data_IF_594196609152
#
_entry.id   IF_594196609152
#
_cell.length_a   1.000
_cell.length_b   1.000
_cell.length_c   1.000
_cell.angle_alpha   90.00
_cell.angle_beta   90.00
_cell.angle_gamma   90.00
#
_symmetry.space_group_name_H-M   'P 1'
#
loop_
_entity.id
_entity.type
_entity.pdbx_description
1 polymer ?
#
# COMPACT_ATOMS: atom_id res chain seq x y z
N UNK A 1 22.07 -5.66 -8.22
CA UNK A 1 23.80 -6.14 -7.86
C UNK A 1 23.96 -5.86 -5.78
N UNK A 2 23.91 -7.02 -5.38
CA UNK A 2 24.30 -7.33 -3.85
C UNK A 2 25.44 -7.15 -3.80
N UNK A 3 26.44 -6.66 -4.49
CA UNK A 3 27.89 -6.14 -4.21
C UNK A 3 27.80 -4.70 -3.23
N UNK A 4 27.16 -3.92 -4.04
CA UNK A 4 26.50 -2.30 -3.35
C UNK A 4 26.38 -2.00 -1.94
N UNK A 5 25.60 -2.99 -0.96
CA UNK A 5 25.53 -3.57 0.10
C UNK A 5 26.31 -4.09 0.74
N UNK A 6 27.28 -5.03 0.26
CA UNK A 6 27.97 -5.58 1.48
C UNK A 6 29.86 -5.06 1.04
N UNK A 7 29.80 -3.95 0.73
CA UNK A 7 30.30 -2.73 0.78
C UNK A 7 31.34 -2.41 2.38
N UNK A 8 32.08 -2.31 2.77
CA UNK A 8 32.35 -1.77 4.42
C UNK A 8 32.49 -0.32 4.51
N UNK A 9 31.56 0.04 5.08
CA UNK A 9 31.86 1.67 5.54
C UNK A 9 32.16 1.97 6.98
N UNK A 10 32.98 2.59 7.23
CA UNK A 10 33.56 2.89 8.27
C UNK A 10 33.61 4.26 9.12
N UNK A 11 32.83 3.95 10.12
CA UNK A 11 32.19 5.03 10.73
C UNK A 11 32.47 5.20 12.23
N UNK A 12 32.81 6.34 13.23
CA UNK A 12 33.19 6.45 14.34
C UNK A 12 34.32 4.83 14.80
N UNK A 13 35.56 4.78 14.17
CA UNK A 13 36.20 3.66 14.32
C UNK A 13 35.86 2.48 13.58
N UNK A 14 34.26 1.94 13.87
CA UNK A 14 33.60 0.86 13.38
C UNK A 14 32.79 0.36 12.47
N UNK A 15 34.13 -0.62 11.24
CA UNK A 15 33.75 -1.10 9.94
C UNK A 15 32.54 -1.82 10.35
N UNK A 16 31.37 -1.52 9.40
CA UNK A 16 30.46 -2.84 9.10
C UNK A 16 30.06 -2.30 7.34
N UNK A 17 29.61 -3.70 6.93
CA UNK A 17 28.78 -3.11 6.03
C UNK A 17 27.91 -2.65 5.20
N UNK A 18 27.46 -2.06 4.30
CA UNK A 18 26.57 -0.96 4.12
C UNK A 18 24.86 -1.37 4.46
N UNK A 19 24.60 -2.72 4.32
CA UNK A 19 23.63 -3.43 4.31
C UNK A 19 23.34 -3.72 6.25
N UNK A 20 24.31 -3.59 6.91
CA UNK A 20 24.80 -4.31 8.00
C UNK A 20 23.84 -2.87 9.14
N UNK A 21 24.66 -1.29 8.63
CA UNK A 21 24.62 -0.47 9.14
C UNK A 21 23.54 0.42 8.69
N UNK A 22 22.89 -0.15 7.35
CA UNK A 22 21.23 0.46 6.92
C UNK A 22 20.45 -0.18 8.12
N UNK A 23 20.20 -1.76 8.08
CA UNK A 23 19.58 -1.90 9.17
C UNK A 23 19.56 -1.59 10.74
N UNK A 24 20.93 -2.00 11.32
CA UNK A 24 21.50 -1.32 12.51
C UNK A 24 20.13 -0.24 13.17
N UNK A 25 21.03 1.17 12.14
CA UNK A 25 20.30 2.46 11.91
C UNK A 25 19.02 2.51 12.03
N UNK A 26 18.73 1.54 11.23
CA UNK A 26 17.01 1.49 11.08
C UNK A 26 16.42 1.15 12.53
N UNK A 27 16.96 0.51 13.14
CA UNK A 27 16.44 -0.54 14.63
C UNK A 27 17.15 0.64 15.81
N UNK A 28 17.96 0.57 15.86
CA UNK A 28 18.50 1.60 16.78
C UNK A 28 18.55 3.17 17.06
N UNK A 29 18.34 4.00 15.95
CA UNK A 29 18.48 5.27 15.59
C UNK A 29 17.40 5.51 15.50
N UNK A 30 16.35 4.96 13.92
CA UNK A 30 15.02 5.48 13.82
C UNK A 30 14.36 4.23 14.46
N UNK A 31 14.25 3.65 15.55
CA UNK A 31 13.42 3.04 16.34
C UNK A 31 11.90 3.89 16.25
N UNK A 32 11.14 2.82 15.64
CA UNK A 32 9.33 2.98 15.95
C UNK A 32 9.01 4.39 14.98
N UNK A 33 9.56 4.21 13.73
CA UNK A 33 9.60 5.32 12.50
C UNK A 33 8.80 4.62 11.82
N UNK A 34 8.00 5.03 11.25
CA UNK A 34 6.87 4.21 9.89
C UNK A 34 7.96 3.98 8.48
N UNK A 35 8.76 4.41 8.70
CA UNK A 35 9.82 4.33 7.12
C UNK A 35 11.13 4.28 8.09
N UNK A 36 11.57 3.94 8.91
CA UNK A 36 12.65 3.72 10.41
C UNK A 36 13.90 3.32 8.87
N UNK A 37 13.73 2.43 7.76
CA UNK A 37 14.45 1.62 6.96
C UNK A 37 14.86 2.65 5.80
N UNK A 38 14.03 3.51 5.44
CA UNK A 38 14.02 4.72 4.66
C UNK A 38 14.80 5.67 5.24
N UNK A 39 14.75 6.46 6.45
CA UNK A 39 15.36 7.35 6.95
C UNK A 39 17.07 7.14 6.93
N UNK A 40 17.34 5.68 7.29
CA UNK A 40 18.26 5.39 7.95
C UNK A 40 19.17 4.96 6.40
N UNK A 41 18.55 4.60 5.45
CA UNK A 41 18.67 4.28 3.78
C UNK A 41 19.77 5.53 3.67
N UNK A 42 19.07 6.63 3.94
CA UNK A 42 19.56 8.22 3.25
C UNK A 42 20.66 8.77 4.24
N UNK A 43 20.18 8.37 5.54
CA UNK A 43 21.61 8.55 6.03
C UNK A 43 22.75 8.40 6.16
N UNK A 44 22.90 6.79 6.03
CA UNK A 44 23.95 5.92 5.83
C UNK A 44 24.61 6.10 4.18
N UNK A 45 23.87 6.55 2.99
CA UNK A 45 24.49 6.84 1.95
C UNK A 45 25.15 8.44 2.09
N UNK A 46 24.50 9.31 2.79
CA UNK A 46 25.50 10.28 3.01
C UNK A 46 26.92 10.68 4.14
N UNK A 47 26.30 9.20 4.93
CA UNK A 47 27.77 9.24 6.21
C UNK A 47 28.81 8.48 5.67
N UNK A 48 28.38 8.02 4.29
CA UNK A 48 29.10 6.73 3.77
C UNK A 48 28.97 6.63 2.14
N UNK A 49 29.30 7.39 1.52
CA UNK A 49 29.26 7.79 0.08
C UNK A 49 29.52 6.26 -0.78
N UNK A 50 30.42 5.69 -0.28
CA UNK A 50 30.59 3.97 -0.89
C UNK A 50 29.00 3.40 -0.96
N UNK A 51 28.61 3.35 -0.08
CA UNK A 51 27.14 2.74 0.01
C UNK A 51 26.07 3.35 -0.76
N UNK A 52 26.70 4.37 -1.32
CA UNK A 52 25.60 4.98 -2.82
C UNK A 52 25.15 4.06 -3.69
N UNK A 53 26.18 2.73 -4.15
CA UNK A 53 26.01 1.75 -4.68
C UNK A 53 25.00 0.58 -4.20
N UNK A 54 24.78 0.78 -3.04
CA UNK A 54 23.59 0.12 -2.28
C UNK A 54 22.17 -0.15 -2.95
N UNK A 55 21.74 -0.82 -3.46
CA UNK A 55 20.13 0.03 -3.56
C UNK A 55 19.22 -0.57 -2.49
N UNK A 56 17.64 0.44 -2.17
CA UNK A 56 17.00 -0.22 -1.07
C UNK A 56 16.92 -1.67 -1.17
N UNK A 57 16.22 -2.17 -2.22
CA UNK A 57 16.04 -3.92 -2.74
C UNK A 57 16.77 -4.64 -1.78
N UNK A 58 17.96 -4.42 -2.26
CA UNK A 58 19.13 -5.46 -1.77
C UNK A 58 19.90 -5.36 0.21
N UNK A 59 19.51 -4.36 0.42
CA UNK A 59 18.69 -4.21 2.03
C UNK A 59 17.83 -4.86 2.70
N UNK A 60 16.64 -5.28 1.98
CA UNK A 60 15.95 -5.99 2.73
C UNK A 60 15.15 -5.22 3.28
N UNK A 61 14.89 -4.31 3.32
CA UNK A 61 13.93 -3.27 4.19
C UNK A 61 12.71 -3.58 4.08
N UNK A 62 12.19 -4.34 5.21
CA UNK A 62 10.38 -5.11 5.34
C UNK A 62 9.83 -3.51 5.92
N UNK A 63 9.64 -2.64 4.96
CA UNK A 63 8.99 -1.53 5.73
C UNK A 63 8.23 -0.15 5.00
N UNK A 64 8.68 -0.30 3.97
CA UNK A 64 7.95 0.90 2.90
C UNK A 64 6.44 0.41 2.54
N UNK A 65 5.85 -0.79 2.89
CA UNK A 65 4.50 -1.14 2.68
C UNK A 65 3.79 -0.67 3.50
N UNK A 66 3.49 0.48 2.77
CA UNK A 66 2.32 1.71 3.58
C UNK A 66 0.90 1.12 2.75
N UNK A 67 1.26 -0.23 2.00
CA UNK A 67 0.05 -0.54 1.53
C UNK A 67 -0.55 -1.63 2.31
N UNK A 68 -0.84 -1.28 4.10
CA UNK A 68 -1.47 -1.80 4.86
C UNK A 68 -2.52 -1.14 4.17
N UNK A 69 -3.79 -1.52 3.08
CA UNK A 69 -5.07 -1.35 2.70
C UNK A 69 -5.36 -1.19 3.94
N UNK A 70 -6.05 -0.79 4.33
CA UNK A 70 -6.98 -0.39 5.77
C UNK A 70 -8.22 -1.60 5.86
N UNK A 71 -8.42 -2.41 4.35
CA UNK A 71 -9.04 -3.88 4.31
C UNK A 71 -8.57 -4.69 3.29
N UNK A 72 -7.95 -5.86 3.41
CA UNK A 72 -7.69 -6.82 2.89
C UNK A 72 -9.14 -7.66 1.88
N UNK A 73 -8.96 -7.06 0.75
CA UNK A 73 -10.13 -7.27 -0.17
C UNK A 73 -9.82 -8.99 -0.40
N UNK A 74 -8.89 -9.66 -0.10
CA UNK A 74 -8.63 -11.06 -0.24
C UNK A 74 -9.39 -12.02 0.53
N UNK A 75 -9.00 -11.54 1.70
CA UNK A 75 -9.46 -12.37 3.31
C UNK A 75 -10.96 -12.33 3.15
N UNK A 76 -11.85 -13.35 2.93
CA UNK A 76 -12.76 -13.99 3.38
C UNK A 76 -14.10 -13.56 2.42
N UNK A 77 -12.98 -13.09 0.92
CA UNK A 77 -13.87 -12.95 0.02
C UNK A 77 -14.96 -13.84 -0.61
N UNK A 78 -14.68 -14.85 -0.33
CA UNK A 78 -16.02 -16.73 -0.89
C UNK A 78 -16.98 -16.35 -0.04
N UNK A 79 -17.09 -15.78 0.97
CA UNK A 79 -18.04 -15.18 1.64
C UNK A 79 -18.43 -13.54 1.94
N UNK A 80 -17.89 -12.60 1.25
CA UNK A 80 -17.94 -10.94 1.14
C UNK A 80 -19.30 -10.40 1.68
N UNK A 81 -19.87 -11.10 1.13
CA UNK A 81 -21.81 -10.87 1.14
C UNK A 81 -21.95 -10.51 2.94
N UNK A 82 -22.10 -11.49 3.42
CA UNK A 82 -22.12 -11.74 4.49
C UNK A 82 -21.22 -11.50 5.92
N UNK A 83 -19.79 -11.84 5.44
CA UNK A 83 -18.34 -11.53 5.90
C UNK A 83 -18.09 -10.33 6.28
N UNK A 84 -18.27 -9.34 5.02
CA UNK A 84 -17.32 -8.27 4.95
C UNK A 84 -18.33 -6.78 5.91
N UNK A 85 -17.58 -6.30 6.75
CA UNK A 85 -18.39 -4.58 7.32
C UNK A 85 -18.93 -3.97 5.81
N UNK A 86 -19.89 -3.33 5.85
CA UNK A 86 -20.27 -2.22 4.72
C UNK A 86 -18.77 -1.39 4.42
N UNK A 87 -17.95 -0.75 5.34
CA UNK A 87 -16.71 0.77 5.25
C UNK A 87 -15.60 -0.49 4.01
N UNK A 88 -15.81 -2.42 4.41
CA UNK A 88 -14.63 -2.85 3.43
C UNK A 88 -15.51 -3.44 2.43
N UNK A 89 -16.71 -3.69 1.91
CA UNK A 89 -17.25 -3.33 1.15
C UNK A 89 -16.87 -2.53 0.19
N UNK A 90 -16.90 -1.18 0.63
CA UNK A 90 -17.29 0.17 -0.19
C UNK A 90 -15.85 0.34 -0.85
N UNK A 91 -14.25 0.20 0.56
CA UNK A 91 -13.03 0.71 -0.04
C UNK A 91 -12.98 -0.70 -1.23
N UNK A 92 -13.04 -1.85 -0.49
CA UNK A 92 -12.86 -3.06 -1.86
C UNK A 92 -13.26 -2.85 -3.12
N UNK A 93 -14.75 -2.12 -3.53
CA UNK A 93 -15.29 -1.89 -4.32
C UNK A 93 -14.90 -1.12 -5.49
N UNK A 94 -14.40 0.55 -4.45
CA UNK A 94 -13.47 1.66 -4.97
C UNK A 94 -12.36 1.45 -5.58
N UNK A 95 -11.16 0.44 -4.46
CA UNK A 95 -10.03 0.30 -4.76
C UNK A 95 -9.54 -0.88 -5.27
N UNK A 96 -10.25 -2.02 -4.98
CA UNK A 96 -9.70 -3.10 -6.23
C UNK A 96 -11.02 -4.27 -7.01
N UNK A 97 -12.29 -3.39 -6.75
CA UNK A 97 -12.76 -3.77 -8.01
C UNK A 97 -13.45 -4.94 -7.62
N UNK A 98 -13.58 -5.22 -5.83
CA UNK A 98 -14.12 -6.35 -5.22
C UNK A 98 -14.97 -6.13 -4.50
N UNK A 99 -16.15 -7.33 -4.07
CA UNK A 99 -17.15 -7.08 -3.25
C UNK A 99 -18.26 -5.82 -3.33
N UNK A 100 -18.13 -5.68 -4.96
CA UNK A 100 -19.54 -4.65 -4.97
C UNK A 100 -20.66 -5.48 -5.22
N UNK A 101 -21.56 -4.77 -4.79
CA UNK A 101 -23.35 -5.20 -4.27
C UNK A 101 -23.32 -4.93 -5.67
N UNK A 102 -23.49 -5.94 -6.86
CA UNK A 102 -24.50 -5.59 -7.94
C UNK A 102 -25.79 -4.59 -7.87
N UNK A 103 -25.11 -3.41 -8.08
CA UNK A 103 -25.95 -2.66 -7.99
C UNK A 103 -27.47 -3.38 -8.63
N UNK A 104 -28.52 -3.11 -7.62
CA UNK A 104 -29.76 -3.76 -7.89
C UNK A 104 -30.35 -2.86 -9.60
N UNK A 105 -30.06 -3.55 -10.63
CA UNK A 105 -30.34 -2.61 -11.65
C UNK A 105 -31.99 -2.62 -10.82
N UNK A 106 -32.61 -1.46 -10.30
CA UNK A 106 -33.59 -0.83 -10.20
C UNK A 106 -34.14 -0.33 -12.17
N UNK A 107 -35.09 -1.35 -12.50
CA UNK A 107 -35.15 -1.21 -14.09
C UNK A 107 -35.55 0.71 -14.25
N UNK A 108 -34.59 1.13 -14.66
CA UNK A 108 -34.95 2.64 -15.03
C UNK A 108 -36.16 2.70 -16.14
N UNK A 109 -37.37 2.79 -15.41
CA UNK A 109 -38.74 2.65 -16.43
C UNK A 109 -38.73 4.50 -16.55
N UNK A 110 -38.06 4.17 -17.65
CA UNK A 110 -38.65 6.00 -18.60
C UNK A 110 -39.97 6.20 -18.83
N UNK A 111 -40.83 5.03 -18.65
CA UNK A 111 -42.48 5.07 -18.65
C UNK A 111 -43.36 5.59 -17.79
N UNK A 112 -42.73 5.86 -16.48
CA UNK A 112 -43.39 5.73 -15.59
C UNK A 112 -44.21 7.82 -15.16
N UNK A 113 -44.98 7.80 -16.65
CA UNK A 113 -45.18 9.12 -16.19
C UNK A 113 -46.59 9.34 -17.79
N UNK A 114 -47.21 8.09 -18.54
CA UNK A 114 -47.85 8.17 -19.56
C UNK A 114 -49.04 7.48 -19.59
N UNK A 115 -49.81 8.19 -18.33
CA UNK A 115 -51.27 7.97 -18.40
C UNK A 115 -52.02 9.36 -18.10
N UNK A 116 -52.31 10.10 -19.18
CA UNK A 116 -52.95 10.61 -19.79
C UNK A 116 -53.02 11.89 -20.38
N UNK A 117 -52.97 11.31 -21.90
CA UNK A 117 -53.07 12.76 -22.99
C UNK A 117 -53.97 11.87 -23.61
N UNK A 118 -55.10 11.66 -23.67
CA UNK A 118 -56.20 10.97 -24.84
C UNK A 118 -58.05 11.54 -24.26
N UNK A 119 -58.22 12.39 -24.61
CA UNK A 119 -59.65 12.82 -25.10
C UNK A 119 -59.61 14.36 -25.19
N UNK A 120 -59.46 14.63 -26.43
CA UNK A 120 -59.73 15.99 -26.62
C UNK A 120 -59.79 15.90 -28.25
N UNK A 121 -60.36 15.58 -28.89
CA UNK A 121 -61.06 15.26 -29.98
C UNK A 121 -62.35 14.66 -30.65
N UNK A 122 -63.54 15.81 -30.80
CA UNK A 122 -64.18 15.95 -31.53
C UNK A 122 -64.94 17.11 -31.35
#
# INVERSE_FOLDING_TARGET
SPLGCATPCKWKGLTATCHHRILWAASNTYAHQLNACGQAYSRVQVECDVCLSCSIQAVGCKGLSTTSSPFDCDAGYNNWHAGWSQPKKDWCCSNAHKGCAAAASLPYDCNAGLHNFHLGGL
#
